data_IF_028596516487
#
_entry.id   IF_028596516487
#
_cell.length_a   1.000
_cell.length_b   1.000
_cell.length_c   1.000
_cell.angle_alpha   90.00
_cell.angle_beta   90.00
_cell.angle_gamma   90.00
#
_symmetry.space_group_name_H-M   'P 1'
#
loop_
_entity.id
_entity.type
_entity.pdbx_description
1 polymer ?
#
# COMPACT_ATOMS: atom_id res chain seq x y z
N UNK A 1 10.62 -10.09 0.07
CA UNK A 1 9.52 -10.13 -1.05
C UNK A 1 8.24 -9.91 0.07
N UNK A 2 7.57 -8.64 -0.30
CA UNK A 2 6.98 -7.75 0.00
C UNK A 2 5.25 -8.27 -0.39
N UNK A 3 5.72 -9.55 -1.05
CA UNK A 3 4.52 -10.24 -1.50
C UNK A 3 3.86 -11.57 -0.87
N UNK A 4 4.53 -11.83 0.04
CA UNK A 4 4.88 -13.10 0.39
C UNK A 4 3.61 -13.47 1.48
N UNK A 5 3.61 -12.31 2.47
CA UNK A 5 2.40 -12.25 3.70
C UNK A 5 1.09 -12.17 3.22
N UNK A 6 0.05 -13.03 3.23
CA UNK A 6 -1.25 -12.62 2.95
C UNK A 6 -2.30 -13.68 3.30
N UNK A 7 -2.97 -13.42 4.31
CA UNK A 7 -4.01 -14.32 4.26
C UNK A 7 -5.38 -14.29 3.52
N UNK A 8 -5.29 -12.97 2.54
CA UNK A 8 -6.64 -12.84 1.56
C UNK A 8 -5.57 -12.21 0.63
N UNK A 9 -5.35 -12.85 -1.33
CA UNK A 9 -4.92 -12.20 -1.82
C UNK A 9 -5.45 -10.63 -2.07
N UNK A 10 -6.60 -10.30 -1.52
CA UNK A 10 -7.43 -8.50 -1.77
C UNK A 10 -6.08 -7.95 -1.41
N UNK A 11 -5.22 -8.50 -0.24
CA UNK A 11 -4.13 -7.36 0.75
C UNK A 11 -2.94 -7.28 -0.36
N UNK A 12 -2.82 -8.20 -1.66
CA UNK A 12 -1.75 -7.59 -2.29
C UNK A 12 -2.17 -6.75 -3.62
N UNK A 13 -3.50 -6.37 -3.63
CA UNK A 13 -4.24 -5.73 -4.68
C UNK A 13 -3.90 -4.04 -3.42
N UNK A 14 -4.49 -4.33 -2.40
CA UNK A 14 -4.06 -2.61 -1.56
C UNK A 14 -3.10 -2.59 -1.58
N UNK A 15 -1.61 -3.22 -1.37
CA UNK A 15 -0.49 -2.79 -1.18
C UNK A 15 0.00 -2.34 -2.55
N UNK A 16 -0.28 -2.93 -3.60
CA UNK A 16 -0.60 -2.20 -5.27
C UNK A 16 -1.06 -1.27 -5.58
N UNK A 17 -2.12 -0.89 -5.16
CA UNK A 17 -2.96 0.21 -5.01
C UNK A 17 -2.18 1.26 -4.10
N UNK A 18 -1.81 1.55 -3.08
CA UNK A 18 -0.83 2.27 -2.84
C UNK A 18 -0.07 3.09 -3.42
N UNK A 19 0.46 2.62 -4.52
CA UNK A 19 1.72 2.91 -5.37
C UNK A 19 0.68 3.58 -6.60
N UNK A 20 -0.36 4.10 -6.54
CA UNK A 20 -0.43 4.30 -7.93
C UNK A 20 -1.09 5.71 -7.24
N UNK A 21 -0.31 6.74 -8.12
CA UNK A 21 -0.36 8.47 -7.87
C UNK A 21 -1.97 8.70 -8.05
N UNK A 22 -2.13 10.06 -7.12
CA UNK A 22 -3.64 10.51 -7.78
C UNK A 22 -4.18 10.34 -6.53
N UNK A 23 -5.45 11.29 -6.79
CA UNK A 23 -6.37 11.29 -5.72
C UNK A 23 -7.79 10.92 -6.16
N UNK A 24 -7.98 10.60 -7.30
CA UNK A 24 -9.28 10.14 -7.97
C UNK A 24 -9.76 8.86 -7.64
N UNK A 25 -10.36 8.38 -6.93
CA UNK A 25 -11.03 7.31 -6.25
C UNK A 25 -11.70 6.07 -6.63
N UNK A 26 -12.06 6.50 -7.95
CA UNK A 26 -12.77 5.81 -9.20
C UNK A 26 -11.90 5.36 -9.45
N UNK A 27 -10.69 5.69 -10.01
CA UNK A 27 -9.40 4.97 -10.63
C UNK A 27 -8.36 3.94 -10.13
N UNK A 28 -8.23 4.73 -8.65
CA UNK A 28 -7.67 3.72 -7.84
C UNK A 28 -8.65 2.30 -7.41
N UNK A 29 -9.70 2.73 -7.12
CA UNK A 29 -10.89 1.04 -7.06
C UNK A 29 -10.76 0.48 -8.23
N UNK A 30 -11.12 1.10 -9.69
CA UNK A 30 -11.03 -0.15 -10.47
C UNK A 30 -9.51 -0.77 -10.92
N UNK A 31 -8.01 -0.08 -10.63
CA UNK A 31 -6.77 -0.69 -10.14
C UNK A 31 -7.13 -1.44 -9.55
N UNK A 32 -7.44 -1.44 -8.24
CA UNK A 32 -7.95 -2.40 -7.23
C UNK A 32 -8.51 -3.21 -7.24
N UNK A 33 -9.60 -3.74 -8.10
CA UNK A 33 -10.23 -4.67 -8.54
C UNK A 33 -9.43 -5.53 -9.79
N UNK A 34 -8.57 -5.25 -10.47
CA UNK A 34 -8.13 -5.45 -11.79
C UNK A 34 -6.90 -6.00 -10.57
N UNK A 35 -6.19 -5.75 -10.14
CA UNK A 35 -4.93 -6.17 -9.30
C UNK A 35 -5.23 -7.43 -8.37
N UNK A 36 -6.52 -7.31 -8.04
CA UNK A 36 -7.03 -8.67 -7.35
C UNK A 36 -7.48 -9.73 -8.04
N UNK A 37 -8.80 -8.70 -8.74
CA UNK A 37 -8.61 -10.20 -10.20
C UNK A 37 -7.44 -11.32 -10.69
N UNK A 38 -6.56 -10.49 -11.02
CA UNK A 38 -5.41 -11.37 -11.02
C UNK A 38 -4.49 -12.04 -10.16
N UNK A 39 -4.52 -11.25 -8.95
CA UNK A 39 -3.51 -12.05 -7.98
C UNK A 39 -4.89 -13.08 -7.53
N UNK A 40 -5.99 -13.13 -7.46
CA UNK A 40 -7.01 -14.55 -6.84
C UNK A 40 -6.79 -15.61 -7.92
N UNK A 41 -6.73 -15.19 -9.43
CA UNK A 41 -6.45 -15.97 -10.74
C UNK A 41 -5.16 -16.43 -10.27
N UNK A 42 -3.56 -16.49 -9.91
CA UNK A 42 -2.65 -16.62 -9.77
C UNK A 42 -2.73 -17.67 -8.67
N UNK A 43 -3.42 -17.25 -7.72
CA UNK A 43 -3.90 -18.09 -6.78
C UNK A 43 -4.64 -19.27 -6.52
N UNK A 44 -5.90 -19.60 -7.59
CA UNK A 44 -6.41 -19.88 -7.85
C UNK A 44 -5.58 -21.32 -9.20
N UNK A 45 -4.55 -20.59 -9.83
CA UNK A 45 -3.54 -21.35 -10.58
C UNK A 45 -2.86 -22.34 -9.98
N UNK A 46 -2.57 -22.15 -7.89
CA UNK A 46 -1.32 -22.38 -7.70
C UNK A 46 -0.26 -21.95 -7.72
N UNK A 47 -0.19 -20.97 -8.70
CA UNK A 47 0.99 -19.90 -8.32
C UNK A 47 1.08 -18.88 -7.32
N UNK A 48 2.42 -18.43 -7.07
CA UNK A 48 2.54 -17.40 -6.05
C UNK A 48 2.84 -16.08 -6.85
N UNK A 49 1.46 -15.14 -6.24
CA UNK A 49 1.67 -13.91 -6.65
C UNK A 49 3.15 -13.20 -6.54
N UNK A 50 3.52 -12.79 -7.99
CA UNK A 50 4.97 -11.88 -7.49
C UNK A 50 4.59 -10.47 -8.44
N UNK A 51 5.19 -9.19 -8.01
CA UNK A 51 5.49 -8.11 -8.60
C UNK A 51 5.73 -8.52 -10.15
N UNK A 52 6.49 -8.91 -10.66
CA UNK A 52 6.93 -9.38 -11.94
C UNK A 52 5.62 -10.15 -12.74
N UNK A 53 5.20 -11.22 -12.08
CA UNK A 53 4.20 -12.04 -12.62
C UNK A 53 3.07 -11.04 -13.00
N UNK A 54 2.55 -10.03 -11.67
CA UNK A 54 1.64 -9.16 -12.02
C UNK A 54 1.84 -8.63 -13.37
N UNK A 55 3.57 -7.73 -12.77
CA UNK A 55 3.42 -6.90 -14.66
C UNK A 55 3.27 -7.68 -15.81
N UNK A 56 3.85 -8.68 -15.74
CA UNK A 56 3.72 -9.65 -17.33
C UNK A 56 2.16 -9.44 -17.14
N UNK A 57 1.05 -10.24 -16.83
CA UNK A 57 0.18 -10.40 -17.16
C UNK A 57 -0.90 -8.86 -17.31
N UNK A 58 -0.41 -7.57 -16.56
CA UNK A 58 -1.20 -6.18 -17.53
C UNK A 58 -0.74 -5.87 -18.24
N UNK A 59 0.39 -6.51 -19.30
CA UNK A 59 1.08 -6.15 -20.34
C UNK A 59 0.25 -7.37 -21.01
N UNK A 60 0.98 -8.23 -21.07
CA UNK A 60 0.23 -9.44 -21.75
C UNK A 60 -0.86 -9.70 -22.01
N UNK A 61 -1.89 -9.44 -21.29
CA UNK A 61 -2.94 -9.91 -20.51
C UNK A 61 -3.79 -11.15 -20.11
N UNK A 62 -4.36 -10.89 -19.47
CA UNK A 62 -5.05 -12.38 -18.85
C UNK A 62 -5.78 -13.44 -19.46
N UNK A 63 -5.48 -13.96 -20.04
CA UNK A 63 -6.61 -15.27 -21.15
C UNK A 63 -5.34 -16.50 -20.66
N UNK A 64 -4.10 -16.25 -20.39
CA UNK A 64 -3.51 -17.96 -20.38
C UNK A 64 -3.77 -18.02 -18.96
N UNK A 65 -3.64 -16.72 -18.11
CA UNK A 65 -4.24 -17.22 -16.55
C UNK A 65 -5.66 -17.78 -16.45
N UNK A 66 -6.71 -17.11 -16.87
CA UNK A 66 -7.85 -17.83 -17.08
C UNK A 66 -8.11 -18.87 -17.47
N UNK A 67 -7.61 -19.57 -18.51
CA UNK A 67 -7.33 -21.00 -18.74
C UNK A 67 -6.90 -21.67 -17.73
N UNK A 68 -5.55 -21.28 -17.11
CA UNK A 68 -4.92 -22.21 -15.87
C UNK A 68 -6.17 -22.46 -14.73
N UNK A 69 -5.94 -20.71 -14.04
CA UNK A 69 -7.03 -20.63 -13.02
C UNK A 69 -8.47 -21.56 -13.09
N UNK A 70 -9.26 -21.33 -14.22
CA UNK A 70 -10.37 -22.10 -13.99
C UNK A 70 -10.42 -23.13 -14.58
N UNK A 71 -9.41 -23.87 -15.18
CA UNK A 71 -9.58 -25.29 -15.41
C UNK A 71 -8.55 -25.90 -13.97
N UNK A 72 -7.97 -25.44 -13.62
CA UNK A 72 -7.53 -25.64 -11.62
C UNK A 72 -8.63 -26.30 -11.14
N UNK A 73 -9.17 -24.54 -10.89
CA UNK A 73 -10.55 -24.89 -10.16
C UNK A 73 -11.27 -26.00 -10.49
N UNK A 74 -11.63 -26.42 -11.98
CA UNK A 74 -12.58 -27.00 -12.75
C UNK A 74 -12.29 -28.43 -12.02
N UNK A 75 -10.90 -28.71 -12.06
CA UNK A 75 -10.29 -30.19 -12.02
C UNK A 75 -10.95 -30.75 -10.52
N UNK A 76 -10.72 -29.64 -9.94
CA UNK A 76 -11.08 -29.78 -8.19
C UNK A 76 -12.37 -29.81 -7.82
N UNK A 77 -13.14 -29.16 -8.22
CA UNK A 77 -14.34 -28.45 -8.06
C UNK A 77 -15.86 -29.25 -8.68
N UNK A 78 -15.78 -29.69 -10.03
CA UNK A 78 -16.44 -30.39 -11.03
C UNK A 78 -16.25 -31.73 -10.51
N UNK A 79 -17.38 -32.59 -10.18
CA UNK A 79 -17.37 -34.28 -9.67
C UNK A 79 -17.56 -34.36 -10.69
N UNK A 80 -17.99 -34.09 -12.19
CA UNK A 80 -18.00 -34.46 -13.62
C UNK A 80 -17.31 -33.75 -14.77
N UNK A 81 -16.38 -33.40 -14.19
CA UNK A 81 -14.96 -32.94 -15.25
C UNK A 81 -14.51 -33.58 -15.97
N UNK A 82 -14.50 -34.82 -15.82
CA UNK A 82 -14.11 -36.18 -16.59
C UNK A 82 -14.77 -36.22 -18.04
N UNK A 83 -16.34 -35.73 -18.01
CA UNK A 83 -17.38 -35.77 -18.90
C UNK A 83 -17.84 -34.38 -19.45
N UNK A 84 -17.58 -33.28 -18.34
CA UNK A 84 -17.99 -31.97 -18.79
C UNK A 84 -16.76 -31.72 -19.99
N UNK A 85 -15.50 -31.92 -19.21
CA UNK A 85 -14.41 -31.66 -20.70
C UNK A 85 -14.51 -31.75 -22.05
N UNK A 86 -14.91 -32.72 -21.96
CA UNK A 86 -15.20 -33.55 -23.84
C UNK A 86 -16.86 -33.30 -24.76
N UNK A 87 -17.19 -32.18 -23.58
CA UNK A 87 -18.76 -31.63 -24.13
C UNK A 87 -18.38 -30.67 -24.93
N UNK A 88 -18.93 -30.29 -26.34
CA UNK A 88 -18.73 -29.09 -27.27
C UNK A 88 -19.45 -28.08 -26.29
N UNK A 89 -18.72 -27.22 -26.28
CA UNK A 89 -19.35 -26.01 -25.75
C UNK A 89 -19.70 -24.80 -27.31
N UNK A 90 -20.52 -24.22 -27.05
CA UNK A 90 -20.55 -22.81 -27.95
C UNK A 90 -19.94 -21.88 -27.69
N UNK A 91 -18.84 -21.27 -28.09
CA UNK A 91 -18.09 -20.13 -27.41
C UNK A 91 -19.05 -19.04 -29.12
N UNK A 92 -18.83 -17.98 -28.43
CA UNK A 92 -18.63 -16.80 -29.43
C UNK A 92 -17.59 -15.82 -29.16
N UNK A 93 -16.46 -15.64 -30.45
CA UNK A 93 -15.30 -15.32 -30.58
C UNK A 93 -15.71 -13.88 -31.76
N UNK A 94 -15.98 -13.06 -31.47
CA UNK A 94 -16.32 -11.69 -32.25
C UNK A 94 -17.69 -12.20 -33.21
N UNK A 95 -17.52 -12.77 -34.39
CA UNK A 95 -18.52 -12.85 -35.39
C UNK A 95 -18.62 -14.12 -35.09
N UNK A 96 -17.75 -15.62 -34.63
CA UNK A 96 -18.00 -16.84 -35.39
C UNK A 96 -18.39 -16.90 -33.94
N UNK A 97 -19.37 -18.42 -34.46
CA UNK A 97 -19.68 -19.22 -33.24
C UNK A 97 -18.83 -21.10 -33.46
N UNK A 98 -18.03 -21.23 -32.58
CA UNK A 98 -17.32 -22.50 -32.06
C UNK A 98 -17.51 -22.94 -31.77
N UNK A 99 -17.52 -24.53 -31.69
CA UNK A 99 -17.94 -25.65 -30.92
C UNK A 99 -16.89 -26.17 -30.31
N UNK A 100 -16.36 -25.87 -29.68
CA UNK A 100 -14.81 -26.39 -28.68
C UNK A 100 -14.98 -27.40 -27.69
N UNK A 101 -14.24 -28.35 -27.96
CA UNK A 101 -14.07 -29.00 -26.31
C UNK A 101 -12.55 -28.93 -25.77
N UNK A 102 -12.42 -29.09 -24.31
CA UNK A 102 -10.82 -29.53 -23.79
C UNK A 102 -9.82 -29.51 -24.66
N UNK A 103 -10.08 -31.18 -25.28
CA UNK A 103 -9.18 -31.35 -25.75
C UNK A 103 -8.99 -31.22 -27.17
N UNK A 104 -9.71 -30.35 -27.83
CA UNK A 104 -9.39 -29.29 -28.94
C UNK A 104 -8.63 -28.18 -28.91
N UNK A 105 -8.47 -28.12 -27.42
CA UNK A 105 -7.72 -27.04 -27.00
C UNK A 105 -5.64 -27.21 -26.96
N UNK A 106 -5.98 -28.54 -26.33
CA UNK A 106 -4.40 -29.19 -25.81
C UNK A 106 -3.60 -29.74 -27.08
N UNK A 107 -4.20 -30.06 -28.27
CA UNK A 107 -3.20 -30.36 -29.44
C UNK A 107 -2.79 -29.09 -30.05
N UNK A 108 -2.73 -28.02 -29.69
CA UNK A 108 -2.11 -27.04 -30.43
C UNK A 108 -2.82 -26.91 -31.49
N UNK A 109 -4.12 -25.65 -31.55
CA UNK A 109 -4.82 -25.53 -32.88
C UNK A 109 -4.21 -24.99 -34.27
N UNK A 110 -3.70 -26.20 -35.22
CA UNK A 110 -3.50 -25.48 -36.15
C UNK A 110 -4.66 -25.72 -36.87
N UNK A 111 -5.01 -24.31 -37.57
CA UNK A 111 -5.76 -23.69 -38.13
C UNK A 111 -6.64 -24.05 -39.21
N UNK A 112 -6.69 -25.46 -39.33
CA UNK A 112 -7.09 -25.65 -40.51
C UNK A 112 -8.71 -27.22 -39.77
N UNK A 113 -8.78 -27.62 -38.74
CA UNK A 113 -9.58 -28.90 -38.49
C UNK A 113 -10.68 -29.02 -37.47
N UNK A 114 -10.95 -27.92 -37.12
CA UNK A 114 -11.78 -27.39 -35.51
C UNK A 114 -13.08 -26.75 -36.49
N UNK A 115 -13.17 -26.44 -37.34
CA UNK A 115 -14.33 -26.72 -38.15
C UNK A 115 -15.16 -27.57 -38.04
N UNK A 116 -15.99 -28.09 -37.38
CA UNK A 116 -17.17 -29.30 -37.38
C UNK A 116 -18.35 -28.32 -37.87
N UNK A 117 -18.18 -27.99 -39.42
CA UNK A 117 -19.65 -27.82 -40.07
C UNK A 117 -20.83 -28.60 -39.48
N UNK A 118 -21.61 -28.06 -38.88
CA UNK A 118 -23.06 -29.08 -38.73
C UNK A 118 -22.91 -30.23 -38.83
N UNK A 119 -22.24 -31.59 -38.04
CA UNK A 119 -22.84 -32.41 -38.35
C UNK A 119 -24.14 -32.59 -37.36
N UNK A 120 -25.28 -32.92 -37.61
CA UNK A 120 -26.39 -33.22 -36.67
C UNK A 120 -26.31 -34.37 -35.97
N UNK A 121 -26.31 -33.57 -34.94
CA UNK A 121 -26.45 -35.22 -33.59
C UNK A 121 -27.93 -34.83 -33.55
N UNK A 122 -28.49 -36.11 -34.04
CA UNK A 122 -29.86 -36.75 -33.63
C UNK A 122 -29.94 -36.71 -32.18
N UNK A 123 -30.52 -35.83 -31.48
CA UNK A 123 -31.47 -35.91 -30.01
C UNK A 123 -31.94 -34.38 -29.72
N UNK A 124 -33.11 -34.05 -29.99
CA UNK A 124 -33.94 -32.46 -29.94
C UNK A 124 -33.50 -32.37 -28.42
N UNK A 125 -32.55 -31.56 -27.84
CA UNK A 125 -33.31 -30.84 -26.42
C UNK A 125 -33.41 -29.33 -26.93
N UNK A 126 -34.28 -28.72 -26.64
CA UNK A 126 -35.37 -27.83 -27.10
C UNK A 126 -34.92 -26.49 -26.87
N UNK A 127 -33.64 -25.95 -27.18
CA UNK A 127 -33.02 -24.73 -26.76
C UNK A 127 -33.11 -23.46 -27.23
N UNK A 128 -34.41 -23.49 -27.84
CA UNK A 128 -35.40 -21.80 -28.49
C UNK A 128 -35.85 -21.81 -27.20
N UNK A 129 -36.82 -22.34 -26.52
CA UNK A 129 -37.72 -22.38 -25.39
C UNK A 129 -36.56 -21.51 -24.09
N UNK A 130 -35.08 -21.80 -23.98
CA UNK A 130 -34.69 -20.72 -23.07
C UNK A 130 -34.10 -19.46 -23.41
N UNK A 131 -33.63 -19.63 -24.77
CA UNK A 131 -33.45 -18.24 -25.42
C UNK A 131 -34.29 -16.88 -25.51
N UNK A 132 -35.51 -17.07 -25.20
CA UNK A 132 -36.47 -15.82 -25.13
C UNK A 132 -36.39 -15.17 -24.32
N UNK A 133 -36.12 -15.60 -23.07
CA UNK A 133 -36.52 -14.94 -21.50
C UNK A 133 -35.21 -14.12 -21.39
N UNK A 134 -34.46 -13.77 -21.66
CA UNK A 134 -33.30 -12.86 -21.62
C UNK A 134 -33.15 -11.62 -22.41
N UNK A 135 -33.98 -11.19 -23.36
CA UNK A 135 -34.19 -9.88 -23.95
C UNK A 135 -33.33 -8.67 -23.28
N UNK A 136 -31.76 -8.95 -24.16
CA UNK A 136 -31.25 -7.48 -24.11
C UNK A 136 -31.19 -7.20 -25.63
N UNK A 137 -31.28 -5.65 -25.92
CA UNK A 137 -31.02 -5.56 -27.42
C UNK A 137 -29.31 -5.01 -27.32
N UNK A 138 -28.59 -5.54 -28.85
CA UNK A 138 -27.42 -4.87 -28.68
C UNK A 138 -27.17 -3.69 -29.89
N UNK A 139 -26.70 -2.76 -29.50
CA UNK A 139 -26.44 -2.14 -30.52
C UNK A 139 -24.74 -2.22 -30.76
N UNK A 140 -24.57 -2.07 -31.94
CA UNK A 140 -22.73 -2.62 -32.09
C UNK A 140 -21.75 -1.00 -32.14
N UNK A 141 -20.56 -1.53 -31.74
CA UNK A 141 -19.34 -0.55 -32.54
C UNK A 141 -18.44 -1.53 -33.05
N UNK A 142 -17.50 -0.84 -33.17
CA UNK A 142 -16.49 -0.91 -34.30
C UNK A 142 -15.23 -2.28 -34.61
N UNK A 143 -14.50 -2.24 -35.74
CA UNK A 143 -13.41 -3.35 -35.83
C UNK A 143 -12.01 -3.03 -35.02
N UNK A 144 -11.13 -4.30 -34.91
CA UNK A 144 -9.75 -5.23 -35.45
C UNK A 144 -8.66 -4.51 -34.42
N UNK A 145 -7.54 -4.96 -34.58
CA UNK A 145 -6.92 -6.58 -35.03
C UNK A 145 -6.21 -7.30 -34.25
N UNK A 146 -5.82 -8.09 -34.55
CA UNK A 146 -5.41 -9.78 -34.58
C UNK A 146 -3.67 -10.18 -33.45
N UNK A 147 -4.06 -10.46 -32.31
CA UNK A 147 -2.36 -10.92 -31.73
C UNK A 147 -3.25 -12.00 -30.87
N UNK A 148 -2.37 -13.40 -31.13
CA UNK A 148 -2.42 -14.53 -29.43
C UNK A 148 -3.56 -15.32 -29.37
N UNK A 149 -4.49 -15.42 -31.00
CA UNK A 149 -5.96 -16.09 -31.41
C UNK A 149 -5.98 -17.64 -30.63
N UNK A 150 -4.85 -18.60 -30.10
CA UNK A 150 -5.12 -19.68 -29.29
C UNK A 150 -5.19 -19.47 -27.84
N UNK A 151 -5.01 -18.49 -27.26
CA UNK A 151 -5.20 -18.44 -25.62
C UNK A 151 -6.32 -17.87 -25.53
N UNK A 152 -6.66 -16.87 -25.99
CA UNK A 152 -8.17 -16.27 -26.06
C UNK A 152 -9.19 -17.06 -26.43
N UNK A 153 -8.90 -17.67 -27.36
CA UNK A 153 -9.83 -18.98 -27.78
C UNK A 153 -9.69 -19.56 -26.54
N UNK A 154 -8.90 -20.10 -26.15
CA UNK A 154 -9.14 -21.50 -24.62
C UNK A 154 -9.43 -20.27 -23.70
N UNK A 155 -9.44 -19.03 -23.49
CA UNK A 155 -10.00 -18.90 -22.04
C UNK A 155 -11.54 -18.51 -22.46
N UNK A 156 -11.61 -17.92 -23.79
CA UNK A 156 -12.81 -18.24 -23.61
C UNK A 156 -14.33 -19.43 -23.62
N UNK A 157 -13.42 -20.31 -24.28
CA UNK A 157 -14.01 -21.89 -23.83
C UNK A 157 -14.02 -21.90 -22.56
N UNK A 158 -13.04 -21.85 -21.68
CA UNK A 158 -12.99 -21.86 -20.12
C UNK A 158 -13.95 -21.07 -19.48
N UNK A 159 -14.23 -19.96 -19.65
CA UNK A 159 -15.06 -18.70 -19.25
C UNK A 159 -16.81 -19.35 -19.73
N UNK A 160 -17.04 -20.03 -20.99
CA UNK A 160 -18.39 -20.71 -21.54
C UNK A 160 -18.53 -21.94 -20.35
N UNK A 161 -17.43 -22.54 -20.14
CA UNK A 161 -17.38 -23.96 -19.40
C UNK A 161 -17.68 -23.76 -17.81
N UNK A 162 -17.59 -22.67 -17.21
CA UNK A 162 -17.77 -22.26 -16.27
C UNK A 162 -18.86 -21.62 -16.10
N UNK A 163 -19.51 -20.81 -16.95
CA UNK A 163 -20.78 -20.07 -16.92
C UNK A 163 -22.08 -21.59 -17.09
N UNK A 164 -21.35 -22.61 -17.76
CA UNK A 164 -22.26 -23.32 -18.27
C UNK A 164 -22.49 -24.77 -17.51
N UNK A 165 -21.33 -24.92 -16.80
CA UNK A 165 -21.34 -26.13 -16.14
C UNK A 165 -21.08 -25.82 -14.36
N UNK A 166 -20.29 -25.00 -14.03
CA UNK A 166 -20.32 -24.38 -12.85
C UNK A 166 -21.07 -23.51 -12.29
N UNK A 167 -22.15 -22.03 -12.79
CA UNK A 167 -22.49 -21.68 -12.44
C UNK A 167 -23.44 -21.67 -10.60
N UNK A 168 -24.56 -22.86 -11.19
CA UNK A 168 -25.25 -23.14 -10.02
C UNK A 168 -25.03 -23.81 -8.78
N UNK A 169 -23.97 -24.62 -8.97
CA UNK A 169 -23.59 -25.77 -7.67
C UNK A 169 -22.05 -24.72 -7.57
N UNK A 170 -20.90 -24.47 -7.81
CA UNK A 170 -19.87 -23.59 -7.89
C UNK A 170 -19.47 -22.65 -7.83
N UNK A 171 -20.01 -21.46 -7.24
CA UNK A 171 -19.69 -20.26 -7.35
C UNK A 171 -18.88 -19.31 -6.91
N UNK A 172 -17.47 -19.38 -7.63
CA UNK A 172 -16.61 -18.52 -6.52
C UNK A 172 -15.91 -17.15 -7.68
N UNK A 173 -16.52 -16.37 -6.65
CA UNK A 173 -15.93 -15.00 -6.98
C UNK A 173 -14.73 -14.82 -8.03
N UNK A 174 -13.92 -15.24 -7.23
CA UNK A 174 -12.47 -14.64 -8.12
C UNK A 174 -12.55 -15.41 -9.14
N UNK A 175 -13.20 -16.33 -9.70
CA UNK A 175 -13.28 -16.78 -10.73
C UNK A 175 -13.87 -16.23 -11.53
N UNK A 176 -14.89 -15.50 -11.23
CA UNK A 176 -15.79 -14.46 -12.04
C UNK A 176 -15.43 -12.81 -11.92
N UNK A 177 -14.61 -12.84 -10.91
CA UNK A 177 -13.85 -11.34 -10.82
C UNK A 177 -12.93 -11.90 -12.41
N UNK A 178 -12.28 -12.99 -12.74
CA UNK A 178 -10.47 -12.89 -13.31
C UNK A 178 -11.54 -13.06 -14.75
N UNK A 179 -12.54 -13.52 -14.90
CA UNK A 179 -13.40 -14.14 -16.33
C UNK A 179 -14.24 -12.64 -16.35
N UNK A 180 -14.73 -11.36 -15.76
CA UNK A 180 -15.29 -10.63 -16.19
C UNK A 180 -13.93 -9.77 -16.12
N UNK A 181 -12.79 -9.49 -15.89
CA UNK A 181 -11.49 -8.57 -16.30
C UNK A 181 -11.21 -9.18 -17.65
N UNK A 182 -11.25 -10.68 -18.27
CA UNK A 182 -10.67 -10.41 -19.40
C UNK A 182 -12.28 -10.34 -20.53
N UNK A 183 -12.94 -10.65 -20.04
CA UNK A 183 -14.30 -9.58 -20.70
C UNK A 183 -14.38 -8.21 -21.26
N UNK A 184 -13.99 -7.62 -19.76
CA UNK A 184 -14.08 -6.38 -19.88
C UNK A 184 -13.34 -5.66 -20.98
N UNK A 185 -13.58 -4.41 -21.79
CA UNK A 185 -13.20 -3.36 -22.57
C UNK A 185 -11.50 -3.01 -22.41
N UNK A 186 -11.24 -3.28 -24.08
CA UNK A 186 -9.24 -2.97 -23.67
C UNK A 186 -9.19 -1.75 -23.52
N UNK A 187 -10.19 -0.77 -24.07
CA UNK A 187 -10.15 0.43 -24.16
C UNK A 187 -9.60 1.43 -22.60
N UNK A 188 -10.63 0.57 -21.89
CA UNK A 188 -10.99 1.14 -20.48
C UNK A 188 -9.60 0.33 -19.34
N UNK A 189 -9.03 -0.91 -19.91
CA UNK A 189 -7.82 -1.23 -19.57
C UNK A 189 -6.48 -0.97 -20.05
N UNK A 190 -6.66 -0.40 -20.96
CA UNK A 190 -5.53 0.43 -21.49
C UNK A 190 -4.89 2.22 -20.51
N UNK A 191 -5.90 2.59 -20.11
CA UNK A 191 -6.04 3.77 -19.54
C UNK A 191 -6.02 3.54 -18.23
N UNK A 192 -6.13 2.65 -17.66
CA UNK A 192 -5.76 2.24 -15.77
C UNK A 192 -4.12 1.49 -16.04
N UNK A 193 -3.46 0.73 -17.27
CA UNK A 193 -2.31 0.14 -17.25
C UNK A 193 -1.70 1.28 -18.03
N UNK A 194 -1.62 2.76 -18.37
CA UNK A 194 -0.95 3.69 -18.59
C UNK A 194 -0.23 4.10 -17.25
N UNK A 195 -0.59 3.76 -16.08
CA UNK A 195 -0.40 4.87 -15.13
C UNK A 195 0.19 3.65 -13.78
N UNK A 196 -0.28 2.15 -14.48
CA UNK A 196 0.16 1.35 -13.57
C UNK A 196 1.36 0.52 -13.70
N UNK A 197 1.82 0.64 -15.18
CA UNK A 197 2.99 0.28 -16.20
C UNK A 197 4.43 0.91 -15.40
N UNK A 198 3.97 2.12 -15.29
CA UNK A 198 5.69 3.11 -15.32
C UNK A 198 6.42 2.16 -13.77
N UNK A 199 4.89 2.48 -12.57
CA UNK A 199 5.83 2.26 -11.39
C UNK A 199 5.77 0.58 -11.50
N UNK A 200 5.12 -0.56 -11.66
CA UNK A 200 5.09 -1.50 -11.38
C UNK A 200 6.81 -2.18 -12.35
N UNK A 201 7.21 -1.49 -13.33
CA UNK A 201 8.43 -1.69 -14.64
C UNK A 201 9.19 -0.72 -13.49
N UNK A 202 9.03 -0.05 -13.28
CA UNK A 202 10.43 0.46 -12.24
C UNK A 202 10.64 -0.40 -11.04
N UNK A 203 10.00 -1.34 -10.59
CA UNK A 203 9.82 -1.94 -9.34
C UNK A 203 10.51 -3.37 -10.12
N UNK A 204 10.14 -4.09 -11.55
CA UNK A 204 10.63 -4.92 -11.69
C UNK A 204 11.49 -4.78 -12.80
N UNK A 205 12.19 -3.67 -12.73
CA UNK A 205 13.08 -3.18 -13.85
C UNK A 205 14.68 -3.42 -13.60
N UNK A 206 15.60 -3.55 -14.02
CA UNK A 206 17.22 -3.65 -13.01
C UNK A 206 17.39 -4.03 -11.84
N UNK A 207 18.09 -3.37 -11.30
CA UNK A 207 18.93 -4.05 -10.16
C UNK A 207 17.99 -4.29 -8.88
N UNK A 208 16.44 -3.75 -8.92
CA UNK A 208 15.60 -3.68 -7.89
C UNK A 208 14.71 -5.28 -8.33
N UNK A 209 14.33 -5.34 -9.47
CA UNK A 209 13.67 -6.33 -9.50
C UNK A 209 14.03 -8.00 -9.02
N UNK A 210 15.52 -8.35 -8.80
CA UNK A 210 15.98 -9.84 -8.18
C UNK A 210 16.01 -9.51 -6.65
N UNK A 211 15.37 -8.11 -5.97
CA UNK A 211 15.79 -7.89 -4.43
C UNK A 211 14.35 -7.79 -3.86
N UNK A 212 13.22 -7.59 -5.40
CA UNK A 212 11.27 -7.42 -4.51
C UNK A 212 10.85 -8.52 -5.35
N UNK A 213 11.50 -9.78 -6.04
CA UNK A 213 11.06 -10.51 -6.71
C UNK A 213 11.62 -11.67 -6.62
N UNK A 214 12.05 -12.29 -5.91
CA UNK A 214 12.32 -13.75 -5.04
C UNK A 214 12.13 -14.78 -7.02
N UNK A 215 12.96 -15.49 -7.58
CA UNK A 215 12.51 -16.68 -8.63
C UNK A 215 12.46 -17.52 -7.42
N UNK A 216 11.50 -18.37 -7.84
CA UNK A 216 10.82 -19.59 -6.76
C UNK A 216 11.81 -20.66 -6.40
N UNK A 217 11.93 -20.85 -5.23
CA UNK A 217 12.87 -21.60 -3.68
C UNK A 217 13.87 -22.83 -5.12
N UNK A 218 13.40 -23.55 -6.03
CA UNK A 218 14.28 -24.05 -6.68
C UNK A 218 15.82 -23.10 -8.08
N UNK A 219 15.24 -22.06 -8.19
CA UNK A 219 15.78 -21.29 -9.28
C UNK A 219 16.75 -20.46 -8.61
N UNK A 220 16.20 -19.74 -7.72
CA UNK A 220 16.74 -18.70 -6.61
C UNK A 220 18.12 -18.79 -5.65
N UNK A 221 19.56 -18.81 -5.71
CA UNK A 221 20.43 -19.52 -4.88
C UNK A 221 20.46 -18.15 -3.66
N UNK A 222 19.62 -17.35 -3.33
CA UNK A 222 19.86 -16.52 -2.55
C UNK A 222 18.58 -16.66 -1.33
N UNK A 223 18.74 -16.82 -0.21
CA UNK A 223 17.99 -16.43 0.97
C UNK A 223 16.65 -15.24 0.83
N UNK A 224 15.90 -16.25 0.62
CA UNK A 224 14.35 -15.31 0.19
C UNK A 224 14.00 -14.86 2.17
N UNK A 225 14.28 -13.63 2.10
CA UNK A 225 13.99 -12.98 3.06
C UNK A 225 12.83 -12.22 3.19
N UNK A 226 11.47 -12.35 4.02
CA UNK A 226 10.08 -12.27 4.81
C UNK A 226 10.43 -11.25 5.61
N UNK A 227 8.71 -10.17 6.06
CA UNK A 227 8.83 -9.27 7.08
C UNK A 227 8.32 -9.95 7.84
N UNK A 228 7.37 -11.41 8.16
CA UNK A 228 6.64 -11.76 9.07
C UNK A 228 8.09 -12.98 9.39
N UNK A 229 8.90 -13.60 8.93
CA UNK A 229 9.67 -14.49 9.82
C UNK A 229 10.84 -13.67 10.17
N UNK A 230 11.32 -11.86 9.50
CA UNK A 230 12.07 -11.41 10.59
C UNK A 230 11.71 -11.01 11.70
N UNK A 231 10.30 -10.62 11.56
CA UNK A 231 9.37 -9.95 13.52
C UNK A 231 9.15 -10.96 13.88
N UNK A 232 9.11 -12.39 13.33
CA UNK A 232 9.41 -13.55 14.77
C UNK A 232 10.38 -13.99 14.83
N UNK A 233 11.24 -14.22 14.20
CA UNK A 233 13.10 -14.50 14.48
C UNK A 233 13.96 -13.82 15.48
N UNK A 234 12.99 -12.45 15.47
CA UNK A 234 13.76 -10.98 16.27
C UNK A 234 14.71 -10.58 15.99
N UNK A 235 15.07 -10.52 14.38
CA UNK A 235 15.89 -10.25 13.20
C UNK A 235 16.14 -8.74 13.28
N UNK A 236 17.24 -8.30 13.25
CA UNK A 236 17.98 -6.14 12.89
C UNK A 236 17.59 -6.25 11.38
N UNK A 237 17.11 -5.81 10.90
CA UNK A 237 16.53 -5.67 9.30
C UNK A 237 17.17 -3.47 9.27
N UNK A 238 18.04 -3.36 7.97
CA UNK A 238 18.30 -2.46 7.67
C UNK A 238 17.90 -2.13 6.22
N UNK A 239 17.08 -1.27 5.89
CA UNK A 239 16.80 -1.14 4.48
C UNK A 239 16.74 0.47 3.80
N UNK A 240 18.13 0.45 2.88
CA UNK A 240 18.60 1.77 2.30
C UNK A 240 17.68 2.03 1.21
N UNK A 241 16.84 2.98 0.97
CA UNK A 241 15.94 3.36 -0.21
C UNK A 241 16.35 4.19 -0.91
N UNK A 242 17.59 4.85 -0.21
CA UNK A 242 18.19 5.74 -1.76
C UNK A 242 17.32 6.69 -2.20
N UNK A 243 16.44 7.12 -1.30
CA UNK A 243 15.39 8.50 -2.17
C UNK A 243 16.03 9.03 -2.71
N UNK A 244 17.13 9.81 -2.77
CA UNK A 244 18.00 10.95 -3.24
C UNK A 244 18.25 10.49 -4.68
N UNK A 245 18.16 9.36 -4.96
CA UNK A 245 19.01 8.91 -6.41
C UNK A 245 17.82 8.29 -7.26
N UNK A 246 16.85 7.67 -6.38
CA UNK A 246 15.66 7.97 -7.33
C UNK A 246 14.74 7.93 -6.10
N UNK A 247 13.81 9.09 -6.22
CA UNK A 247 12.79 9.12 -5.03
C UNK A 247 11.40 8.17 -5.59
N UNK A 248 11.30 7.94 -6.84
CA UNK A 248 10.00 7.47 -6.58
C UNK A 248 10.19 6.13 -6.29
N UNK A 249 11.06 5.17 -7.08
CA UNK A 249 11.28 3.65 -6.99
C UNK A 249 11.48 3.55 -5.32
N UNK A 250 12.10 4.68 -4.65
CA UNK A 250 12.56 4.98 -3.12
C UNK A 250 11.24 4.52 -2.03
N UNK A 251 10.19 5.58 -2.49
CA UNK A 251 8.94 5.69 -1.98
C UNK A 251 7.91 4.54 -2.05
N UNK A 252 8.04 3.93 -3.50
CA UNK A 252 7.39 3.00 -4.02
C UNK A 252 8.07 1.73 -3.21
N UNK A 253 9.23 1.15 -3.07
CA UNK A 253 9.37 0.24 -1.88
C UNK A 253 8.91 0.34 -0.84
N UNK A 254 9.42 1.64 0.13
CA UNK A 254 9.14 2.39 1.39
C UNK A 254 7.42 1.88 1.64
N UNK A 255 6.64 2.47 0.69
CA UNK A 255 5.33 2.51 0.81
C UNK A 255 4.81 0.60 0.73
N UNK A 256 5.32 0.20 0.13
CA UNK A 256 4.60 -1.33 -0.21
C UNK A 256 5.35 -1.88 1.39
N UNK A 257 6.62 -1.88 1.75
CA UNK A 257 7.36 -2.29 2.73
C UNK A 257 6.62 -2.02 4.35
N UNK A 258 6.02 -1.13 3.96
CA UNK A 258 5.05 -0.64 5.48
C UNK A 258 3.90 -0.96 4.72
N UNK A 259 3.49 -1.29 3.95
CA UNK A 259 2.24 -2.21 3.55
C UNK A 259 2.08 -3.48 3.84
N UNK A 260 3.24 -4.67 3.81
CA UNK A 260 3.83 -5.16 4.14
C UNK A 260 3.67 -5.73 5.81
N UNK A 261 4.07 -4.74 5.88
CA UNK A 261 4.29 -4.29 7.85
C UNK A 261 2.85 -4.53 8.68
N UNK A 262 2.13 -3.70 8.11
CA UNK A 262 0.89 -3.46 8.14
C UNK A 262 -0.32 -4.48 8.45
N UNK A 263 0.28 -5.54 7.78
CA UNK A 263 -0.47 -7.20 7.07
C UNK A 263 0.06 -7.98 8.38
N UNK A 264 1.42 -8.38 8.44
CA UNK A 264 1.90 -8.85 9.19
C UNK A 264 1.52 -8.15 10.85
N UNK A 265 1.06 -6.67 11.46
CA UNK A 265 0.67 -6.10 12.39
C UNK A 265 -0.85 -6.94 12.91
N UNK A 266 -1.16 -6.97 11.38
CA UNK A 266 -2.95 -7.35 11.47
C UNK A 266 -2.52 -9.02 11.85
N UNK A 267 -1.95 -9.94 11.49
CA UNK A 267 -2.24 -11.47 11.34
C UNK A 267 -1.48 -11.48 12.81
N UNK A 268 -0.43 -10.92 13.50
CA UNK A 268 0.22 -10.70 15.04
C UNK A 268 -1.35 -10.07 16.49
N UNK A 269 -1.66 -9.27 16.23
CA UNK A 269 -2.87 -8.86 16.34
C UNK A 269 -3.90 -10.30 16.57
N UNK A 270 -4.28 -10.77 15.74
CA UNK A 270 -5.28 -11.79 15.42
C UNK A 270 -5.21 -13.23 16.32
N UNK A 271 -3.30 -13.75 16.12
CA UNK A 271 -2.74 -14.52 16.56
C UNK A 271 -2.44 -14.28 17.99
N UNK A 272 -3.40 -13.52 19.05
CA UNK A 272 -2.66 -13.46 20.18
C UNK A 272 -2.87 -14.26 21.12
N UNK A 273 -2.63 -15.52 21.04
CA UNK A 273 -3.02 -16.79 21.90
C UNK A 273 -2.14 -17.12 22.46
N UNK A 274 -0.87 -16.84 22.43
CA UNK A 274 0.35 -16.87 23.55
C UNK A 274 1.29 -15.78 23.64
N UNK A 275 1.30 -15.63 25.20
CA UNK A 275 2.23 -14.50 26.12
C UNK A 275 3.75 -14.67 25.83
N UNK A 276 4.41 -14.65 24.47
CA UNK A 276 5.66 -14.25 23.94
C UNK A 276 5.76 -13.39 22.93
N UNK A 277 5.40 -12.96 22.65
CA UNK A 277 5.17 -11.89 21.43
C UNK A 277 6.55 -10.58 21.91
N UNK A 278 7.62 -10.88 21.11
CA UNK A 278 8.84 -9.96 20.87
C UNK A 278 8.25 -8.86 20.19
N UNK A 279 8.50 -7.69 20.79
CA UNK A 279 8.25 -6.41 20.26
C UNK A 279 9.15 -6.14 19.23
N UNK A 280 7.87 -5.42 18.09
CA UNK A 280 9.35 -4.86 17.03
C UNK A 280 9.25 -3.87 16.98
N UNK A 281 10.31 -3.06 17.14
CA UNK A 281 10.49 -1.68 16.96
C UNK A 281 10.94 -1.17 15.55
N UNK A 282 10.14 -0.17 14.83
CA UNK A 282 9.81 0.27 13.57
C UNK A 282 10.78 1.62 13.22
N UNK A 283 11.58 2.44 12.85
CA UNK A 283 12.55 3.29 12.81
C UNK A 283 12.01 3.68 11.45
N UNK A 284 11.31 4.76 10.77
CA UNK A 284 11.18 5.60 9.73
C UNK A 284 11.93 6.60 9.54
N UNK A 285 12.75 6.89 9.05
CA UNK A 285 13.59 8.13 8.40
C UNK A 285 12.43 8.87 7.42
N UNK A 286 12.52 9.86 7.52
CA UNK A 286 11.80 10.68 6.28
C UNK A 286 10.54 10.39 5.97
N UNK A 287 9.40 9.85 7.16
CA UNK A 287 8.33 9.15 6.96
C UNK A 287 7.35 9.94 6.36
N UNK A 288 7.26 11.13 5.62
CA UNK A 288 6.34 11.50 4.95
C UNK A 288 6.59 11.05 3.57
N UNK A 289 7.73 10.86 3.18
CA UNK A 289 7.74 10.18 1.20
C UNK A 289 7.18 8.92 1.69
N UNK A 290 7.23 8.15 2.41
CA UNK A 290 6.48 6.84 2.22
C UNK A 290 5.34 6.78 3.26
N UNK A 291 5.04 7.25 3.86
CA UNK A 291 3.58 7.29 4.82
C UNK A 291 2.25 6.80 3.51
N UNK A 292 1.52 5.77 4.00
CA UNK A 292 0.55 5.71 3.22
C UNK A 292 -0.99 5.34 3.77
N UNK A 293 -1.77 5.09 3.50
CA UNK A 293 -3.44 4.15 4.43
C UNK A 293 -3.13 3.36 4.66
N UNK A 294 -2.03 2.36 4.83
CA UNK A 294 -1.70 1.13 5.07
C UNK A 294 -0.58 1.24 6.92
N UNK A 295 0.02 2.29 6.48
CA UNK A 295 0.89 2.75 7.13
C UNK A 295 -0.32 3.76 8.51
N UNK A 296 -1.14 4.38 7.91
CA UNK A 296 -2.23 5.09 9.28
C UNK A 296 -2.76 3.69 10.12
N UNK A 297 -3.64 2.33 9.48
CA UNK A 297 -3.69 1.16 9.99
C UNK A 297 -2.78 0.66 10.88
N UNK A 298 -1.38 0.47 10.53
CA UNK A 298 -0.26 -0.01 11.70
C UNK A 298 -0.16 0.88 12.18
N UNK A 299 -0.43 2.49 12.77
CA UNK A 299 -0.46 2.87 13.72
C UNK A 299 -1.53 2.78 14.55
N UNK A 300 -2.97 2.55 13.93
CA UNK A 300 -4.33 2.41 15.07
C UNK A 300 -3.86 0.75 15.37
N UNK A 301 -3.52 -0.23 15.21
CA UNK A 301 -3.15 -1.80 15.51
C UNK A 301 -1.60 -1.91 16.24
N UNK A 302 -0.92 -0.84 16.17
CA UNK A 302 0.43 -1.26 16.62
C UNK A 302 0.54 -1.40 18.33
N UNK A 303 -0.21 -0.92 19.20
CA UNK A 303 -0.26 -0.97 20.84
C UNK A 303 -0.37 -3.05 20.87
N UNK A 304 -1.72 -2.55 19.83
CA UNK A 304 -2.02 -4.29 19.95
C UNK A 304 -1.24 -5.56 19.13
N UNK A 305 -0.71 -5.27 18.41
CA UNK A 305 0.22 -6.17 17.48
C UNK A 305 1.83 -5.95 18.00
N UNK A 306 2.02 -5.10 19.22
CA UNK A 306 3.55 -5.26 19.88
C UNK A 306 4.68 -4.36 18.76
N UNK A 307 3.75 -3.41 18.42
CA UNK A 307 4.81 -2.46 17.56
C UNK A 307 5.36 -1.51 18.32
N UNK A 308 6.60 -0.58 18.20
CA UNK A 308 7.24 0.47 18.78
C UNK A 308 7.61 1.18 17.54
N UNK A 309 6.71 2.19 16.79
CA UNK A 309 7.01 2.97 15.91
C UNK A 309 7.46 4.37 16.17
N UNK A 310 8.43 4.60 15.54
CA UNK A 310 9.51 6.31 15.20
C UNK A 310 9.22 6.68 14.14
N UNK A 311 8.72 8.03 13.59
CA UNK A 311 8.85 8.49 12.35
C UNK A 311 9.82 10.00 12.67
N UNK A 312 10.27 9.92 11.69
CA UNK A 312 11.22 11.21 11.46
C UNK A 312 10.49 11.55 10.06
N UNK A 313 10.33 12.98 10.23
CA UNK A 313 9.83 13.57 9.32
C UNK A 313 10.72 15.61 9.10
N UNK A 314 10.22 16.41 8.39
CA UNK A 314 10.66 17.74 8.46
C UNK A 314 9.55 18.52 8.60
N UNK A 315 8.32 18.23 7.75
CA UNK A 315 7.34 18.63 7.81
C UNK A 315 6.03 17.98 8.16
N UNK A 316 5.01 18.44 8.75
CA UNK A 316 4.03 18.43 8.18
C UNK A 316 3.10 18.18 7.54
N UNK A 317 3.11 19.07 6.80
CA UNK A 317 2.39 19.48 5.36
C UNK A 317 2.46 18.50 4.06
N UNK A 318 4.06 17.91 4.31
CA UNK A 318 3.98 16.79 3.35
C UNK A 318 3.18 15.54 3.67
N UNK A 319 3.08 15.18 5.09
CA UNK A 319 2.07 13.78 5.23
C UNK A 319 0.42 14.39 4.63
N UNK A 320 -0.05 16.13 4.66
CA UNK A 320 -1.13 15.94 4.00
C UNK A 320 -1.32 15.98 2.61
N UNK A 321 -0.29 16.29 1.81
CA UNK A 321 0.06 15.89 0.41
C UNK A 321 0.32 14.39 -0.05
N UNK A 322 0.82 13.36 0.84
CA UNK A 322 0.83 12.44 0.26
C UNK A 322 -0.70 11.14 1.12
N UNK A 323 -1.10 11.64 2.09
CA UNK A 323 -2.32 10.91 2.82
C UNK A 323 -3.67 11.98 1.83
N UNK A 324 -3.23 13.18 1.30
CA UNK A 324 -4.43 13.95 0.12
C UNK A 324 -5.70 14.21 1.15
N UNK A 325 -5.25 14.09 2.66
CA UNK A 325 -6.35 15.16 3.32
C UNK A 325 -5.79 15.08 4.73
N UNK A 326 -6.17 16.63 5.18
CA UNK A 326 -5.97 16.94 6.68
C UNK A 326 -6.59 15.97 7.60
N UNK A 327 -7.67 15.75 7.24
CA UNK A 327 -8.24 14.72 8.38
C UNK A 327 -7.42 13.61 8.30
N UNK A 328 -6.69 12.76 7.18
CA UNK A 328 -6.03 11.69 7.49
C UNK A 328 -4.57 12.34 8.43
N UNK A 329 -3.71 13.35 7.60
CA UNK A 329 -2.84 13.67 8.80
C UNK A 329 -2.73 13.53 10.32
N UNK A 330 -4.35 14.81 10.55
CA UNK A 330 -4.53 14.56 11.92
C UNK A 330 -4.67 13.33 12.60
N UNK A 331 -5.14 12.36 11.77
CA UNK A 331 -5.12 10.89 12.82
C UNK A 331 -3.86 10.07 12.86
N UNK A 332 -2.97 10.52 11.67
CA UNK A 332 -1.89 9.69 11.93
C UNK A 332 -0.42 10.97 13.05
N UNK A 333 -1.12 12.14 13.42
CA UNK A 333 -0.09 12.67 13.87
C UNK A 333 -0.75 11.99 15.53
N UNK A 334 -2.50 12.16 15.43
CA UNK A 334 -2.87 12.10 17.19
C UNK A 334 -2.61 10.67 16.94
N UNK A 335 -2.32 9.18 16.54
CA UNK A 335 -1.62 8.05 16.76
C UNK A 335 -0.42 8.06 17.56
N UNK A 336 0.50 9.24 17.28
CA UNK A 336 1.49 9.41 18.25
C UNK A 336 1.54 9.89 19.71
N UNK A 337 2.01 8.88 20.71
CA UNK A 337 1.75 8.93 22.04
C UNK A 337 2.95 10.16 21.98
N UNK A 338 3.81 10.12 21.59
CA UNK A 338 4.87 11.03 22.00
C UNK A 338 5.76 11.89 20.64
N UNK A 339 5.65 13.24 20.98
CA UNK A 339 6.44 13.91 20.22
C UNK A 339 7.40 14.80 20.23
N UNK A 340 8.48 14.72 19.74
CA UNK A 340 9.93 15.10 19.64
C UNK A 340 10.37 16.27 18.66
N UNK A 341 10.39 17.42 19.18
CA UNK A 341 10.04 18.86 18.74
C UNK A 341 11.73 19.41 18.50
N UNK A 342 12.60 19.27 17.37
CA UNK A 342 13.60 19.89 17.28
C UNK A 342 13.88 21.47 16.32
N UNK A 343 14.58 22.14 15.91
CA UNK A 343 14.32 23.16 15.38
C UNK A 343 13.61 23.06 14.52
N UNK A 344 12.27 24.02 13.98
CA UNK A 344 11.78 23.91 12.82
C UNK A 344 11.77 25.18 12.37
N UNK A 345 11.27 24.99 11.03
CA UNK A 345 11.16 26.11 9.71
C UNK A 345 9.82 26.63 9.30
N UNK A 346 9.04 25.44 9.52
CA UNK A 346 7.62 25.76 9.01
C UNK A 346 6.84 25.96 10.18
N UNK A 347 5.39 27.30 9.42
CA UNK A 347 5.39 27.59 10.10
C UNK A 347 3.66 27.37 10.85
N UNK A 348 3.26 26.41 9.98
CA UNK A 348 2.24 25.28 10.08
C UNK A 348 2.95 24.58 11.64
N UNK A 349 3.78 23.50 11.08
CA UNK A 349 4.25 22.35 12.07
C UNK A 349 4.45 23.36 13.40
N UNK A 350 5.17 24.78 13.77
CA UNK A 350 5.59 25.39 14.66
C UNK A 350 4.15 25.71 15.75
N UNK A 351 2.84 26.23 14.89
CA UNK A 351 1.48 26.06 15.49
C UNK A 351 1.08 24.84 16.08
N UNK A 352 0.97 23.77 14.90
CA UNK A 352 0.62 22.50 15.65
C UNK A 352 1.67 21.97 16.84
N UNK A 353 3.15 22.23 16.92
CA UNK A 353 3.65 21.87 18.60
C UNK A 353 2.93 22.95 19.43
N UNK A 354 3.04 24.46 19.04
CA UNK A 354 2.23 25.00 20.47
C UNK A 354 0.88 24.64 20.42
N UNK A 355 -0.05 24.46 19.98
CA UNK A 355 -1.17 24.24 20.09
C UNK A 355 -1.66 22.75 20.44
N UNK A 356 -0.75 22.09 20.43
CA UNK A 356 -0.53 20.71 21.62
C UNK A 356 0.80 21.29 22.90
N UNK A 357 1.15 21.78 23.30
CA UNK A 357 1.65 22.41 24.08
C UNK A 357 0.42 22.83 25.03
N UNK A 358 0.55 23.20 26.33
CA UNK A 358 -0.41 23.56 27.56
C UNK A 358 -0.14 25.11 27.56
N UNK A 359 -1.30 25.86 27.24
CA UNK A 359 -0.46 27.21 27.71
C UNK A 359 -0.33 27.60 29.28
N UNK A 360 0.16 28.58 29.71
CA UNK A 360 0.73 28.78 30.82
C UNK A 360 0.71 30.03 31.08
N UNK A 361 0.38 30.42 32.76
CA UNK A 361 0.33 32.07 32.97
C UNK A 361 1.57 32.14 33.81
N UNK A 362 2.02 33.52 32.79
CA UNK A 362 3.28 34.24 33.01
C UNK A 362 2.73 35.20 34.03
N UNK A 363 3.80 35.65 35.24
CA UNK A 363 3.39 36.41 36.00
C UNK A 363 4.52 37.81 35.73
N UNK A 364 3.88 38.94 35.22
CA UNK A 364 4.73 40.11 35.54
C UNK A 364 5.24 41.15 36.08
N UNK A 365 6.00 41.71 36.79
CA UNK A 365 5.75 42.64 37.80
C UNK A 365 6.67 43.50 37.17
N UNK A 366 5.52 44.51 36.81
CA UNK A 366 5.35 45.86 36.23
C UNK A 366 5.33 46.92 37.39
N UNK A 367 7.17 47.67 37.12
CA UNK A 367 7.32 48.78 38.50
C UNK A 367 6.97 50.10 37.44
N UNK A 368 6.39 50.80 38.19
CA UNK A 368 6.63 52.43 38.28
C UNK A 368 6.90 53.33 38.47
N UNK A 369 7.73 53.95 38.16
CA UNK A 369 8.40 54.95 38.90
C UNK A 369 7.96 56.34 38.43
N UNK A 370 7.21 57.58 38.66
CA UNK A 370 7.16 58.67 38.27
C UNK A 370 7.82 59.41 39.12
N UNK A 371 8.09 60.91 38.69
CA UNK A 371 8.50 62.16 39.35
C UNK A 371 8.07 62.95 38.71
N UNK A 372 6.93 63.82 39.69
CA UNK A 372 6.41 64.79 38.96
C UNK A 372 6.89 66.37 39.77
N UNK A 373 6.99 67.50 38.99
CA UNK A 373 7.86 68.48 39.37
C UNK A 373 6.83 69.58 39.08
N UNK A 374 5.59 70.42 40.31
CA UNK A 374 5.15 71.01 39.86
C UNK A 374 5.52 72.57 39.14
N UNK A 375 4.51 72.86 37.86
CA UNK A 375 5.14 74.14 37.28
C UNK A 375 5.26 75.44 38.21
N UNK A 376 4.50 75.91 39.04
CA UNK A 376 4.94 77.24 40.00
C UNK A 376 6.05 76.75 40.87
N UNK A 377 6.88 75.57 40.79
CA UNK A 377 7.68 75.57 42.77
C UNK A 377 8.48 74.68 42.31
N UNK A 378 9.34 74.89 41.62
CA UNK A 378 11.18 73.80 41.29
C UNK A 378 10.92 72.75 42.48
N UNK A 379 10.81 73.14 43.85
CA UNK A 379 11.36 72.37 45.33
C UNK A 379 10.10 71.63 45.56
N UNK A 380 8.69 71.40 44.90
CA UNK A 380 7.99 70.68 45.60
C UNK A 380 8.08 69.29 44.69
N UNK A 381 9.35 68.67 44.62
CA UNK A 381 8.86 67.43 43.75
C UNK A 381 8.25 66.04 44.38
N UNK A 382 7.54 65.03 43.77
CA UNK A 382 7.00 64.41 44.05
C UNK A 382 7.23 62.91 43.96
N UNK A 383 7.55 61.99 44.06
CA UNK A 383 7.73 60.70 43.45
C UNK A 383 6.82 59.51 43.61
N UNK A 384 6.20 59.25 42.71
CA UNK A 384 5.05 57.77 43.02
C UNK A 384 6.05 56.19 42.78
N UNK A 385 6.11 55.78 43.51
CA UNK A 385 6.60 53.79 43.24
C UNK A 385 5.85 53.05 43.09
N UNK A 386 5.25 52.55 42.38
CA UNK A 386 4.07 51.56 42.47
C UNK A 386 4.83 50.35 41.75
N UNK A 387 4.34 49.15 42.30
CA UNK A 387 4.59 47.95 41.70
C UNK A 387 3.22 47.23 41.41
N UNK A 388 2.82 46.68 40.41
CA UNK A 388 1.48 45.86 39.72
C UNK A 388 2.40 44.50 39.84
N UNK A 389 1.61 43.65 39.76
CA UNK A 389 1.63 42.60 39.61
C UNK A 389 0.38 41.97 38.01
N UNK A 390 0.91 41.70 37.15
CA UNK A 390 0.38 41.22 35.63
C UNK A 390 0.28 40.12 35.55
N UNK A 391 -0.36 39.03 35.38
CA UNK A 391 -0.74 38.23 34.57
C UNK A 391 -1.17 37.95 33.44
N UNK A 392 -0.39 37.25 32.47
CA UNK A 392 -0.59 36.93 31.20
C UNK A 392 -0.79 35.14 31.03
N UNK A 393 -1.71 35.17 30.00
CA UNK A 393 -1.89 33.70 29.48
C UNK A 393 -0.62 33.63 28.08
N UNK A 394 0.58 32.90 28.37
CA UNK A 394 1.17 32.70 27.42
C UNK A 394 1.29 31.06 26.88
N UNK A 395 1.57 30.62 25.35
CA UNK A 395 1.96 29.64 25.31
C UNK A 395 2.99 28.80 26.22
N UNK A 396 2.84 27.92 26.65
CA UNK A 396 4.41 27.65 27.22
C UNK A 396 5.90 26.94 26.50
N UNK A 397 5.50 26.95 25.04
CA UNK A 397 6.59 26.82 24.56
C UNK A 397 6.12 27.46 23.17
N UNK A 398 6.63 28.96 22.59
CA UNK A 398 6.58 30.05 21.58
C UNK A 398 6.96 29.34 20.64
N UNK A 399 6.56 29.86 19.01
CA UNK A 399 6.79 29.24 17.75
C UNK A 399 8.35 29.76 17.44
N UNK A 400 8.47 31.14 18.12
CA UNK A 400 9.88 31.82 18.16
C UNK A 400 10.74 31.05 18.72
N UNK A 401 10.50 30.75 19.98
CA UNK A 401 11.46 29.49 20.25
C UNK A 401 11.96 28.31 19.74
N UNK A 402 11.00 27.73 19.17
CA UNK A 402 10.87 26.47 18.25
C UNK A 402 11.76 26.85 16.87
N UNK A 403 11.89 27.86 16.21
CA UNK A 403 12.61 28.34 15.05
C UNK A 403 14.12 28.95 15.67
N UNK A 404 14.59 28.97 17.11
CA UNK A 404 15.64 29.48 17.34
C UNK A 404 16.18 28.57 18.15
N UNK A 405 15.83 27.20 18.42
CA UNK A 405 16.04 26.24 18.95
C UNK A 405 18.12 25.93 18.46
N UNK A 406 19.08 25.52 19.44
CA UNK A 406 20.32 25.14 19.34
C UNK A 406 20.43 23.64 18.41
N UNK A 407 21.22 23.54 17.94
CA UNK A 407 21.85 22.10 17.40
C UNK A 407 21.26 20.88 18.69
N UNK A 408 21.25 19.80 18.50
CA UNK A 408 20.83 18.87 19.67
C UNK A 408 20.06 19.13 20.76
N UNK A 409 19.13 20.17 20.56
CA UNK A 409 18.45 20.48 21.83
C UNK A 409 16.68 20.26 21.18
N UNK A 410 15.79 19.71 21.74
CA UNK A 410 14.44 19.74 21.56
C UNK A 410 13.36 19.67 22.60
N UNK A 411 11.91 19.89 22.19
CA UNK A 411 11.16 19.53 23.68
C UNK A 411 10.57 18.21 23.34
N UNK A 412 10.36 17.71 24.18
CA UNK A 412 9.72 16.54 24.29
C UNK A 412 8.45 16.61 24.74
N UNK A 413 7.44 16.25 24.53
CA UNK A 413 6.09 16.46 24.43
C UNK A 413 5.97 14.57 25.25
N UNK A 414 5.80 14.13 25.76
CA UNK A 414 5.38 12.59 26.50
C UNK A 414 4.22 12.46 27.05
N UNK A 415 3.64 11.55 26.52
CA UNK A 415 2.54 10.83 27.08
C UNK A 415 2.27 11.09 28.86
N UNK A 416 1.19 11.47 28.99
CA UNK A 416 1.16 12.21 30.53
C UNK A 416 1.17 13.62 30.79
N UNK A 417 1.08 14.10 29.14
CA UNK A 417 0.84 16.22 29.62
C UNK A 417 2.09 16.35 30.07
N UNK A 418 3.28 15.96 30.01
CA UNK A 418 4.72 16.31 30.79
C UNK A 418 5.61 16.81 29.22
N UNK A 419 6.01 18.10 29.10
CA UNK A 419 7.06 18.84 28.54
C UNK A 419 8.34 18.98 28.86
N UNK A 420 9.12 18.66 28.34
CA UNK A 420 10.51 18.73 28.84
C UNK A 420 10.99 19.54 27.81
N UNK A 421 11.94 20.24 28.17
CA UNK A 421 13.31 20.71 27.18
C UNK A 421 14.46 19.82 28.10
N UNK A 422 14.94 19.22 26.36
CA UNK A 422 16.24 18.32 26.71
C UNK A 422 17.02 18.82 25.45
N UNK A 423 18.31 17.91 25.88
CA UNK A 423 19.02 18.22 24.59
C UNK A 423 20.21 16.35 24.72
N UNK A 424 20.38 16.36 22.99
CA UNK A 424 21.08 15.03 22.96
C UNK A 424 22.17 15.01 23.57
N UNK A 425 22.29 14.05 23.49
CA UNK A 425 24.21 13.45 24.48
C UNK A 425 24.54 12.96 22.62
N UNK A 426 25.89 13.77 22.49
CA UNK A 426 26.66 12.95 21.48
C UNK A 426 27.53 11.53 21.71
N UNK A 427 26.98 10.63 21.59
CA UNK A 427 27.59 9.13 21.80
C UNK A 427 28.96 9.49 20.43
N UNK A 428 29.84 9.51 21.60
CA UNK A 428 31.13 9.37 20.84
C UNK A 428 31.65 7.88 20.31
N UNK A 429 32.00 7.45 19.57
CA UNK A 429 32.13 5.49 19.43
C UNK A 429 33.21 5.58 20.39
N UNK A 430 33.06 4.55 20.81
CA UNK A 430 34.58 4.19 21.94
C UNK A 430 36.11 3.54 20.79
N UNK A 431 35.90 3.64 19.25
CA UNK A 431 37.21 3.54 18.08
C UNK A 431 37.79 4.76 18.37
N UNK A 432 37.07 5.94 18.50
CA UNK A 432 37.12 7.24 18.13
C UNK A 432 38.01 7.47 19.42
N UNK A 433 37.71 7.22 20.63
CA UNK A 433 38.44 7.45 21.79
C UNK A 433 40.08 6.87 21.88
N UNK A 434 40.42 5.74 20.71
CA UNK A 434 41.29 5.05 20.81
C UNK A 434 42.48 5.35 19.84
N UNK A 435 41.54 6.70 19.04
CA UNK A 435 42.39 7.61 18.33
C UNK A 435 43.10 8.98 18.55
N UNK A 436 41.84 9.46 19.83
CA UNK A 436 42.49 10.57 20.19
C UNK A 436 42.96 10.20 21.44
N UNK A 437 43.11 9.07 21.98
CA UNK A 437 44.52 8.91 22.85
C UNK A 437 45.59 7.55 21.89
N UNK A 438 46.61 8.39 21.52
CA UNK A 438 47.58 7.17 20.51
C UNK A 438 48.13 6.41 21.42
N UNK A 439 47.40 4.98 21.52
CA UNK A 439 47.28 3.93 22.33
C UNK A 439 47.00 2.76 21.64
N UNK A 440 47.25 2.61 20.26
CA UNK A 440 47.03 1.03 19.42
C UNK A 440 47.55 0.35 20.83
N UNK A 441 47.03 -1.04 20.83
CA UNK A 441 46.66 -2.16 21.41
C UNK A 441 46.45 -3.32 20.41
N UNK A 442 46.71 -4.45 20.01
CA UNK A 442 46.72 -5.66 18.92
C UNK A 442 45.80 -5.85 18.87
#
# INVERSE_FOLDING_TARGET
>A
NPLANFDDPSELASRISVLIPGEDSAFKAFAWQVVQALSEGLVLAGEIPTLTGLYGLVQGGCASLVVRAVRNYAEKSDPAYAIHRKAPLAVKIGRELLYLNADDLEGGLDAKNSIQKKKRLKKEIDIDSILENAGLAVEEPEEQPEANGGDERAAAYWAAYFRTFMRERHSNSAVWGLIGLFEHDREHLQKMITNLIPTLSSLTSGQTAPLLTPEGAAADARPVLDLQRITHSGQVTYIGLNCLANTVVGQAVGSIMLADLASVAGARYNARNAGEEVPVSLFVDECSEVANTSFLQLLNKARGSGFRITAATQTISDFEQKLGSRAAMGQLLGNFNNVLCMRMKDADSMRYIQDLAVKTRVKTVVRTQGTSTGSANPVMAGGVIGERLVEEEQPMVPCELLAMLPNFEFFALISGGAILKCRFPLLVDRREKSRADGKRWF
#
